data_IF_816494917162
#
_entry.id   IF_816494917162
#
_cell.length_a   1.000
_cell.length_b   1.000
_cell.length_c   1.000
_cell.angle_alpha   90.00
_cell.angle_beta   90.00
_cell.angle_gamma   90.00
#
_symmetry.space_group_name_H-M   'P 1'
#
loop_
_entity.id
_entity.type
_entity.pdbx_description
1 polymer ?
#
# COMPACT_ATOMS: atom_id res chain seq x y z
N UNK A 1 13.97 17.53 -47.43
CA UNK A 1 14.61 16.31 -46.90
C UNK A 1 14.41 16.25 -45.35
N UNK A 2 14.62 17.86 -45.01
CA UNK A 2 14.52 17.84 -43.06
C UNK A 2 13.32 17.22 -42.21
N UNK A 3 12.01 17.25 -43.46
CA UNK A 3 11.10 17.38 -42.57
C UNK A 3 10.57 15.88 -42.26
N UNK A 4 10.86 14.80 -43.29
CA UNK A 4 10.96 13.66 -42.85
C UNK A 4 11.81 13.30 -41.48
N UNK A 5 13.08 13.39 -41.24
CA UNK A 5 13.79 13.61 -40.09
C UNK A 5 12.96 14.14 -38.67
N UNK A 6 12.65 15.19 -38.96
CA UNK A 6 11.73 15.51 -37.61
C UNK A 6 10.45 15.10 -37.39
N UNK A 7 9.69 14.37 -38.11
CA UNK A 7 8.76 13.98 -38.07
C UNK A 7 9.02 12.21 -37.17
N UNK A 8 9.83 11.32 -37.93
CA UNK A 8 10.48 10.39 -37.16
C UNK A 8 10.94 10.41 -36.21
N UNK A 9 11.63 11.61 -35.97
CA UNK A 9 12.18 11.74 -34.11
C UNK A 9 11.21 12.08 -33.18
N UNK A 10 10.18 12.98 -34.04
CA UNK A 10 9.09 12.95 -33.04
C UNK A 10 8.17 11.89 -32.99
N UNK A 11 7.50 11.05 -33.52
CA UNK A 11 7.53 9.62 -33.35
C UNK A 11 8.25 9.02 -32.38
N UNK A 12 9.31 8.37 -32.48
CA UNK A 12 10.25 8.13 -31.35
C UNK A 12 9.82 8.36 -30.77
N UNK A 13 9.80 9.45 -29.70
CA UNK A 13 9.44 10.05 -28.61
C UNK A 13 8.58 10.21 -28.41
N UNK A 14 7.33 10.51 -29.08
CA UNK A 14 6.16 9.44 -28.86
C UNK A 14 6.01 8.26 -28.21
N UNK A 15 6.16 7.17 -28.43
CA UNK A 15 6.63 5.58 -28.58
C UNK A 15 7.18 5.75 -26.86
N UNK A 16 8.75 6.15 -27.13
CA UNK A 16 9.21 6.24 -25.68
C UNK A 16 8.13 7.01 -24.50
N UNK A 17 7.48 8.14 -24.72
CA UNK A 17 6.58 8.59 -23.75
C UNK A 17 5.42 7.60 -23.87
N UNK A 18 4.92 6.97 -24.35
CA UNK A 18 3.64 6.09 -24.32
C UNK A 18 4.29 4.44 -23.78
N UNK A 19 5.56 4.63 -23.52
CA UNK A 19 6.10 3.30 -22.84
C UNK A 19 6.42 3.74 -21.33
N UNK A 20 6.62 4.43 -21.45
CA UNK A 20 7.13 5.39 -19.43
C UNK A 20 5.55 5.59 -19.31
N UNK A 21 4.91 6.07 -19.87
CA UNK A 21 3.11 5.89 -18.96
C UNK A 21 2.83 4.71 -19.31
N UNK A 22 3.21 3.97 -20.06
CA UNK A 22 2.41 2.55 -19.77
C UNK A 22 2.92 1.27 -18.44
N UNK A 23 4.60 1.77 -18.53
CA UNK A 23 5.27 1.24 -17.03
C UNK A 23 5.08 1.91 -16.07
N UNK A 24 4.95 3.21 -16.00
CA UNK A 24 4.57 3.90 -14.72
C UNK A 24 3.00 3.00 -14.30
N UNK A 25 2.16 2.99 -15.33
CA UNK A 25 0.51 2.44 -14.69
C UNK A 25 0.88 1.12 -13.90
N UNK A 26 1.33 0.35 -14.82
CA UNK A 26 1.51 -1.07 -14.16
C UNK A 26 2.79 -0.98 -12.89
N UNK A 27 3.60 -0.15 -12.54
CA UNK A 27 4.41 0.15 -11.67
C UNK A 27 3.35 0.37 -9.99
N UNK A 28 2.41 1.41 -10.48
CA UNK A 28 1.57 1.49 -9.64
C UNK A 28 0.34 0.53 -9.48
N UNK A 29 0.18 -0.22 -10.40
CA UNK A 29 -1.39 -1.11 -10.04
C UNK A 29 -0.21 -2.71 -9.24
N UNK A 30 1.07 -2.77 -9.24
CA UNK A 30 1.71 -3.33 -8.68
C UNK A 30 1.82 -2.97 -6.94
N UNK A 31 2.32 -1.84 -7.00
CA UNK A 31 1.98 -0.84 -6.15
C UNK A 31 0.58 -0.73 -5.00
N UNK A 32 -0.40 -0.77 -5.76
CA UNK A 32 -1.54 -0.72 -5.00
C UNK A 32 -1.78 -2.39 -4.15
N UNK A 33 -1.32 -3.70 -5.63
CA UNK A 33 -1.81 -4.53 -4.79
C UNK A 33 -1.01 -4.84 -3.66
N UNK A 34 0.49 -4.45 -3.48
CA UNK A 34 1.24 -4.38 -2.72
C UNK A 34 0.77 -4.10 -1.13
N UNK A 35 0.17 -2.95 -1.39
CA UNK A 35 0.14 -2.13 0.12
C UNK A 35 -1.41 -2.88 0.51
N UNK A 36 -2.66 -3.23 -0.77
CA UNK A 36 -3.75 -3.91 -0.17
C UNK A 36 -3.51 -5.58 0.53
N UNK A 37 -2.00 -5.92 -0.12
CA UNK A 37 -1.75 -7.22 0.96
C UNK A 37 -0.93 -7.17 1.95
N UNK A 38 -0.51 -5.57 1.98
CA UNK A 38 0.42 -5.72 3.71
C UNK A 38 -1.00 -4.76 4.04
N UNK A 39 -1.91 -4.27 3.81
CA UNK A 39 -2.83 -4.09 5.07
C UNK A 39 -3.63 -5.15 5.48
N UNK A 40 -4.00 -6.08 4.45
CA UNK A 40 -4.64 -7.19 5.32
C UNK A 40 -3.33 -8.17 6.11
N UNK A 41 -2.22 -8.66 5.72
CA UNK A 41 -1.59 -9.05 7.01
C UNK A 41 -1.29 -7.94 8.12
N UNK A 42 -1.42 -6.80 7.82
CA UNK A 42 -1.21 -5.98 9.33
C UNK A 42 -2.36 -6.43 10.14
N UNK A 43 -3.60 -6.91 9.20
CA UNK A 43 -5.07 -6.97 9.94
C UNK A 43 -4.69 -8.13 10.51
N UNK A 44 -3.94 -9.30 9.98
CA UNK A 44 -3.57 -10.69 10.39
C UNK A 44 -2.74 -11.12 11.64
N UNK A 45 -1.44 -10.16 11.42
CA UNK A 45 -0.68 -10.44 12.42
C UNK A 45 -1.12 -9.55 13.29
N UNK A 46 -1.30 -8.38 13.29
CA UNK A 46 -1.14 -7.45 14.57
C UNK A 46 -3.05 -7.02 15.21
N UNK A 47 -3.86 -8.10 14.81
CA UNK A 47 -4.85 -7.75 15.24
C UNK A 47 -5.41 -9.37 16.04
N UNK A 48 -5.53 -10.42 14.67
CA UNK A 48 -5.87 -11.98 15.21
C UNK A 48 -4.90 -12.53 15.94
N UNK A 49 -3.56 -12.61 15.69
CA UNK A 49 -2.87 -13.02 16.36
C UNK A 49 -2.96 -12.83 17.75
N UNK A 50 -3.12 -11.38 18.04
CA UNK A 50 -2.82 -10.99 20.23
C UNK A 50 -4.19 -11.65 20.31
N UNK A 51 -5.46 -11.60 19.36
CA UNK A 51 -7.14 -12.04 19.89
C UNK A 51 -6.67 -13.42 20.08
N UNK A 52 -6.14 -14.24 19.20
CA UNK A 52 -6.13 -16.05 19.05
C UNK A 52 -5.18 -16.26 20.46
N UNK A 53 -4.06 -15.40 20.44
CA UNK A 53 -3.51 -15.91 22.09
C UNK A 53 -3.87 -15.88 23.04
N UNK A 54 -4.87 -14.55 23.50
CA UNK A 54 -5.68 -14.16 24.79
C UNK A 54 -6.39 -15.28 24.67
N UNK A 55 -7.61 -15.90 23.40
CA UNK A 55 -8.35 -16.77 23.67
C UNK A 55 -7.81 -18.49 24.57
N UNK A 56 -6.48 -18.35 23.45
CA UNK A 56 -5.86 -19.88 23.63
C UNK A 56 -5.25 -20.03 25.31
N UNK A 57 -4.72 -18.49 25.89
CA UNK A 57 -4.02 -18.31 26.98
C UNK A 57 -4.43 -17.02 27.89
N UNK A 58 -5.18 -17.34 28.46
CA UNK A 58 -6.21 -15.87 29.26
C UNK A 58 -5.58 -15.38 30.26
N UNK A 59 -4.06 -16.73 30.74
CA UNK A 59 -3.35 -16.61 31.95
C UNK A 59 -2.52 -15.37 31.10
N UNK A 60 -2.22 -14.92 30.20
CA UNK A 60 -1.23 -14.25 29.63
C UNK A 60 -1.52 -12.85 30.00
N UNK A 61 -3.08 -12.19 30.13
CA UNK A 61 -3.73 -11.36 30.78
C UNK A 61 -3.52 -10.51 32.30
N UNK A 62 -3.60 -11.94 32.89
CA UNK A 62 -3.32 -11.86 34.49
C UNK A 62 -2.09 -11.79 34.93
N UNK A 63 -0.79 -12.37 34.47
CA UNK A 63 0.07 -12.25 34.88
C UNK A 63 1.31 -10.84 34.41
N UNK A 64 0.28 -10.16 33.32
CA UNK A 64 1.63 -8.54 32.69
C UNK A 64 0.99 -7.82 33.63
N UNK A 65 2.11 -6.84 33.76
CA UNK A 65 2.02 -5.58 34.70
C UNK A 65 0.94 -4.43 33.89
N UNK A 66 0.22 -3.51 34.33
CA UNK A 66 -0.38 -2.57 33.68
C UNK A 66 0.50 -2.33 32.62
N UNK A 67 1.34 -1.74 33.07
CA UNK A 67 2.45 -1.02 31.80
C UNK A 67 3.18 -1.74 30.24
N UNK A 68 2.55 -3.12 30.68
CA UNK A 68 2.83 -3.94 29.22
C UNK A 68 1.70 -4.30 28.90
N UNK A 69 0.52 -4.56 29.43
CA UNK A 69 -0.88 -4.05 28.92
C UNK A 69 -1.25 -3.22 28.31
N UNK A 70 -0.68 -1.94 28.79
CA UNK A 70 -1.23 -0.90 28.01
C UNK A 70 0.22 -0.94 26.63
N UNK A 71 1.24 -1.43 26.56
CA UNK A 71 1.84 -1.60 25.28
C UNK A 71 1.55 -2.47 24.62
N UNK A 72 0.85 -3.59 25.11
CA UNK A 72 -0.09 -4.37 23.82
C UNK A 72 -1.30 -3.60 23.13
N UNK A 73 -1.81 -3.08 24.08
CA UNK A 73 -3.05 -1.95 23.55
C UNK A 73 -2.84 -0.88 22.52
N UNK A 74 -1.45 -0.55 22.57
CA UNK A 74 -0.87 0.60 21.66
C UNK A 74 -0.12 -0.44 20.41
N UNK A 75 0.32 -1.03 20.38
CA UNK A 75 0.47 -1.75 19.90
C UNK A 75 -0.36 -2.57 18.63
N UNK A 76 -1.79 -2.74 19.52
CA UNK A 76 -3.12 -2.90 18.41
C UNK A 76 -3.46 -2.31 17.93
N UNK A 77 -3.39 -0.65 18.61
CA UNK A 77 -4.39 0.62 17.95
C UNK A 77 -2.92 0.67 17.03
N UNK A 78 -2.14 0.80 17.20
CA UNK A 78 -0.63 1.30 15.91
C UNK A 78 -1.16 0.67 14.99
N UNK A 79 -1.46 -0.66 15.16
CA UNK A 79 -1.38 -1.94 13.60
C UNK A 79 -2.40 -1.37 12.87
N UNK A 80 -3.93 -0.92 13.35
CA UNK A 80 -5.43 -0.60 12.93
C UNK A 80 -4.95 0.53 12.41
N UNK A 81 -4.15 1.39 12.74
CA UNK A 81 -3.75 3.13 12.41
C UNK A 81 -3.31 2.49 11.34
N UNK A 82 -2.25 2.01 11.14
CA UNK A 82 -1.59 1.53 9.98
C UNK A 82 -2.06 1.10 9.42
N UNK A 83 -3.03 0.11 9.44
CA UNK A 83 -3.63 -0.53 7.96
C UNK A 83 -4.11 -0.05 7.53
N UNK A 84 -5.26 1.17 8.07
CA UNK A 84 -6.39 2.04 7.88
C UNK A 84 -5.51 3.18 6.55
N UNK A 85 -4.26 4.02 7.03
CA UNK A 85 -3.46 4.67 6.73
C UNK A 85 -2.81 3.90 5.20
N UNK A 86 -2.45 2.66 5.55
CA UNK A 86 -2.17 2.18 4.21
C UNK A 86 -2.98 1.59 2.85
N UNK A 87 -4.61 1.41 3.85
CA UNK A 87 -5.28 1.55 2.84
C UNK A 87 -6.30 2.53 2.02
N UNK A 88 -6.22 4.02 2.84
CA UNK A 88 -6.17 5.06 2.20
C UNK A 88 -5.10 5.35 1.05
N UNK A 89 -3.98 4.89 1.58
CA UNK A 89 -2.41 5.14 1.01
C UNK A 89 -2.70 4.82 -0.27
N UNK A 90 -3.54 3.76 -0.41
CA UNK A 90 -3.21 2.73 -2.19
C UNK A 90 -4.74 3.34 -2.53
N UNK A 91 -5.50 3.53 -2.05
CA UNK A 91 -6.72 4.31 -2.40
C UNK A 91 -6.29 5.90 -2.80
N UNK A 92 -4.99 6.68 -2.19
CA UNK A 92 -4.45 7.95 -3.11
C UNK A 92 -3.72 7.56 -4.50
N UNK A 93 -2.51 6.25 -4.04
CA UNK A 93 -1.79 6.22 -5.22
C UNK A 93 -2.95 5.34 -6.77
N UNK A 94 -4.25 4.91 -6.52
CA UNK A 94 -4.80 5.40 -7.14
C UNK A 94 -5.95 6.24 -8.01
N UNK A 95 -6.02 7.27 -6.83
CA UNK A 95 -6.69 8.01 -7.34
C UNK A 95 -5.83 9.27 -8.13
N UNK A 96 -4.71 9.38 -7.83
CA UNK A 96 -3.69 10.33 -8.46
C UNK A 96 -3.02 9.72 -9.72
N UNK A 97 -3.04 8.13 -9.70
CA UNK A 97 -3.10 7.23 -10.87
C UNK A 97 -4.60 7.65 -11.91
N UNK A 98 -5.61 7.88 -11.73
CA UNK A 98 -6.54 8.20 -12.59
C UNK A 98 -6.49 9.51 -13.13
N UNK A 99 -6.60 10.04 -12.24
CA UNK A 99 -6.78 11.82 -12.50
C UNK A 99 -5.41 12.20 -13.68
N UNK A 100 -4.21 11.23 -13.67
CA UNK A 100 -3.07 11.40 -14.96
C UNK A 100 -3.76 10.90 -16.26
N UNK A 101 -4.20 9.97 -15.77
CA UNK A 101 -4.89 9.58 -17.33
C UNK A 101 -6.00 10.25 -18.29
N UNK A 102 -6.39 11.40 -17.48
CA UNK A 102 -7.59 11.82 -18.31
C UNK A 102 -7.25 13.67 -18.63
N UNK A 103 -5.78 13.92 -18.77
CA UNK A 103 -5.03 14.87 -19.38
C UNK A 103 -4.27 14.27 -20.09
#
# INVERSE_FOLDING_TARGET
MTEDFTEKTSEQLREIAITRQMWNNELRKYVAAALDRLSTALIVVGFLGPLVAVMTSPDILQHDNNLWLLMKFIAVVLCIVLSFGLHIGGRLVLKRGYLNVRL
#
